data_IF_761230045575
#
_entry.id   IF_761230045575
#
_cell.length_a   1.000
_cell.length_b   1.000
_cell.length_c   1.000
_cell.angle_alpha   90.00
_cell.angle_beta   90.00
_cell.angle_gamma   90.00
#
_symmetry.space_group_name_H-M   'P 1'
#
loop_
_entity.id
_entity.type
_entity.pdbx_description
1 polymer ?
#
# COMPACT_ATOMS: atom_id res chain seq x y z
N UNK A 1 12.31 -28.70 27.81
CA UNK A 1 12.00 -28.06 26.51
C UNK A 1 10.84 -27.45 26.28
N UNK A 2 10.46 -26.11 26.91
CA UNK A 2 9.34 -25.79 26.56
C UNK A 2 8.85 -25.61 25.14
N UNK A 3 8.12 -26.35 24.96
CA UNK A 3 7.14 -26.21 23.50
C UNK A 3 6.36 -25.14 23.57
N UNK A 4 7.14 -23.52 23.52
CA UNK A 4 6.14 -22.57 23.38
C UNK A 4 5.22 -22.79 22.17
N UNK A 5 4.13 -22.82 21.83
CA UNK A 5 2.82 -22.91 20.97
C UNK A 5 2.94 -21.42 20.37
N UNK A 6 3.29 -21.71 19.30
CA UNK A 6 3.38 -19.90 18.36
C UNK A 6 1.93 -20.09 18.38
N UNK A 7 1.61 -18.40 18.90
CA UNK A 7 -0.38 -17.72 18.70
C UNK A 7 0.03 -16.78 17.93
N UNK A 8 -1.03 -16.56 17.56
CA UNK A 8 -0.99 -15.26 16.73
C UNK A 8 -1.19 -13.76 17.89
N UNK A 9 -0.57 -13.03 17.62
CA UNK A 9 -0.82 -11.64 18.59
C UNK A 9 -2.08 -10.92 18.11
N UNK A 10 -2.61 -11.73 17.21
CA UNK A 10 -4.17 -10.62 16.68
C UNK A 10 -5.23 -11.02 17.46
N UNK A 11 -5.94 -10.45 18.16
CA UNK A 11 -7.30 -10.88 18.36
C UNK A 11 -8.97 -10.80 17.55
N UNK A 12 -9.62 -11.21 17.01
CA UNK A 12 -10.58 -11.21 16.42
C UNK A 12 -12.20 -11.77 17.34
N UNK A 13 -12.93 -10.96 17.15
CA UNK A 13 -13.98 -10.83 17.72
C UNK A 13 -14.88 -12.71 16.72
N UNK A 14 -16.07 -13.16 17.20
CA UNK A 14 -16.58 -13.99 16.28
C UNK A 14 -17.42 -13.29 15.34
N UNK A 15 -18.17 -11.59 15.88
CA UNK A 15 -18.49 -11.18 14.90
C UNK A 15 -18.05 -10.76 13.64
N UNK A 16 -16.51 -10.37 14.05
CA UNK A 16 -15.56 -9.70 12.84
C UNK A 16 -15.73 -10.92 11.40
N UNK A 17 -14.96 -12.08 12.33
CA UNK A 17 -14.92 -13.41 11.71
C UNK A 17 -16.02 -13.89 10.45
N UNK A 18 -17.50 -13.60 11.57
CA UNK A 18 -18.59 -14.08 10.36
C UNK A 18 -18.70 -12.79 9.29
N UNK A 19 -18.46 -11.72 9.79
CA UNK A 19 -18.48 -10.40 8.92
C UNK A 19 -18.21 -10.44 7.49
N UNK A 20 -16.50 -10.63 7.97
CA UNK A 20 -15.10 -11.19 6.92
C UNK A 20 -15.91 -12.22 6.15
N UNK A 21 -16.35 -13.39 6.96
CA UNK A 21 -16.83 -14.41 6.26
C UNK A 21 -17.93 -14.30 5.36
N UNK A 22 -19.41 -13.13 5.77
CA UNK A 22 -19.97 -13.10 4.83
C UNK A 22 -19.42 -12.32 3.45
N UNK A 23 -18.62 -11.53 3.46
CA UNK A 23 -18.24 -10.56 2.14
C UNK A 23 -17.52 -11.22 1.11
N UNK A 24 -18.38 -10.98 0.21
CA UNK A 24 -17.95 -11.68 -0.87
C UNK A 24 -16.68 -10.97 -1.71
N UNK A 25 -16.25 -10.16 -1.70
CA UNK A 25 -14.82 -9.69 -2.10
C UNK A 25 -13.81 -10.47 -1.12
N UNK A 26 -13.65 -10.31 0.12
CA UNK A 26 -12.50 -10.99 1.06
C UNK A 26 -12.54 -12.48 0.88
N UNK A 27 -13.70 -12.62 0.78
CA UNK A 27 -14.19 -14.82 0.41
C UNK A 27 -13.22 -14.81 -1.07
N UNK A 28 -13.61 -13.79 -2.02
CA UNK A 28 -12.37 -13.97 -3.40
C UNK A 28 -11.22 -14.00 -2.87
N UNK A 29 -10.95 -13.17 -2.55
CA UNK A 29 -9.17 -13.03 -2.26
C UNK A 29 -8.80 -14.33 -1.73
N UNK A 30 -9.41 -14.64 -0.51
CA UNK A 30 -8.75 -15.60 0.51
C UNK A 30 -9.10 -17.02 -0.59
N UNK A 31 -9.77 -17.23 -1.46
CA UNK A 31 -9.53 -18.27 -2.11
C UNK A 31 -8.85 -18.42 -3.42
N UNK A 32 -8.71 -17.31 -3.96
CA UNK A 32 -7.21 -16.57 -4.66
C UNK A 32 -6.06 -16.94 -3.72
N UNK A 33 -5.59 -16.51 -2.91
CA UNK A 33 -4.03 -17.01 -1.83
C UNK A 33 -4.16 -18.37 -1.55
N UNK A 34 -5.39 -18.59 -1.11
CA UNK A 34 -5.46 -20.33 -1.08
C UNK A 34 -5.32 -21.21 -2.12
N UNK A 35 -5.63 -20.70 -3.59
CA UNK A 35 -5.25 -21.64 -4.57
C UNK A 35 -3.45 -21.10 -5.40
N UNK A 36 -2.81 -19.93 -4.38
CA UNK A 36 -1.48 -19.60 -5.00
C UNK A 36 -1.04 -20.92 -3.96
N UNK A 37 -1.49 -21.01 -2.71
CA UNK A 37 -0.87 -21.71 -1.70
C UNK A 37 -0.36 -23.43 -2.54
N UNK A 38 -1.59 -23.96 -2.69
CA UNK A 38 -1.81 -25.19 -3.47
C UNK A 38 -0.48 -25.01 -4.67
N UNK A 39 -0.94 -24.51 -5.36
CA UNK A 39 0.08 -24.47 -6.55
C UNK A 39 1.25 -24.32 -6.17
N UNK A 40 2.18 -24.10 -5.55
CA UNK A 40 3.28 -23.71 -4.81
C UNK A 40 4.00 -25.16 -4.74
N UNK A 41 5.53 -25.42 -5.17
CA UNK A 41 5.92 -26.87 -4.64
C UNK A 41 6.55 -26.78 -3.32
N UNK A 42 6.47 -25.09 -2.91
CA UNK A 42 6.61 -25.35 -1.55
C UNK A 42 5.62 -25.53 -0.42
N UNK A 43 5.82 -26.05 0.92
CA UNK A 43 5.60 -25.75 1.72
C UNK A 43 4.43 -24.46 2.21
N UNK A 44 3.25 -24.53 2.79
CA UNK A 44 2.44 -23.20 3.08
C UNK A 44 3.23 -22.56 4.64
N UNK A 45 3.50 -23.32 5.61
CA UNK A 45 4.28 -23.07 6.52
C UNK A 45 5.93 -23.59 6.76
N UNK A 46 6.59 -22.87 7.04
CA UNK A 46 8.08 -22.64 7.05
C UNK A 46 8.64 -24.19 8.02
N UNK A 47 9.32 -24.81 8.05
CA UNK A 47 9.82 -26.10 8.64
C UNK A 47 9.78 -25.56 10.12
N UNK A 48 9.87 -24.45 10.52
CA UNK A 48 9.64 -24.12 11.77
C UNK A 48 8.41 -23.96 12.46
N UNK A 49 7.57 -23.57 12.04
CA UNK A 49 5.84 -22.99 12.11
C UNK A 49 4.61 -24.32 11.83
N UNK A 50 5.48 -25.28 10.73
CA UNK A 50 4.71 -26.24 10.61
C UNK A 50 4.56 -27.23 11.83
N UNK A 51 5.43 -27.46 12.58
CA UNK A 51 5.85 -27.97 13.71
C UNK A 51 5.41 -27.35 15.28
N UNK A 52 5.72 -26.10 15.47
CA UNK A 52 4.98 -25.22 16.22
C UNK A 52 3.89 -24.85 16.37
N UNK A 53 3.32 -24.56 15.25
CA UNK A 53 1.56 -24.01 15.23
C UNK A 53 0.88 -25.21 15.24
N UNK A 54 -0.14 -25.70 16.15
CA UNK A 54 -1.21 -26.28 15.81
C UNK A 54 -2.29 -25.90 14.96
N UNK A 55 -2.99 -27.18 14.24
CA UNK A 55 -3.89 -27.02 12.91
C UNK A 55 -4.98 -26.02 13.08
N UNK A 56 -5.79 -25.83 14.54
CA UNK A 56 -6.22 -24.23 14.46
C UNK A 56 -5.36 -22.95 14.95
N UNK A 57 -4.40 -23.09 15.15
CA UNK A 57 -3.28 -21.89 15.08
C UNK A 57 -2.85 -21.68 13.61
N UNK A 58 -2.62 -22.64 13.20
CA UNK A 58 -2.36 -22.70 11.41
C UNK A 58 -3.53 -21.89 10.64
N UNK A 59 -4.45 -22.13 10.94
CA UNK A 59 -6.03 -21.58 10.57
C UNK A 59 -5.99 -20.15 10.81
N UNK A 60 -5.69 -20.03 11.42
CA UNK A 60 -5.82 -17.99 12.52
C UNK A 60 -4.83 -17.87 12.14
N UNK A 61 -3.75 -18.03 11.85
CA UNK A 61 -2.78 -17.16 10.76
C UNK A 61 -2.95 -17.06 9.89
N UNK A 62 -3.51 -17.93 8.93
CA UNK A 62 -4.20 -18.61 7.55
C UNK A 62 -5.15 -16.81 7.22
N UNK A 63 -5.80 -16.58 8.21
CA UNK A 63 -6.99 -15.68 8.27
C UNK A 63 -6.32 -14.38 8.33
N UNK A 64 -4.89 -14.51 9.16
CA UNK A 64 -4.40 -12.83 9.71
C UNK A 64 -3.75 -12.65 8.64
N UNK A 65 -2.81 -13.71 7.64
CA UNK A 65 -2.12 -13.13 6.63
C UNK A 65 -2.94 -12.93 5.43
N UNK A 66 -4.21 -12.91 4.83
CA UNK A 66 -5.73 -13.03 3.96
C UNK A 66 -5.67 -11.35 4.39
N UNK A 67 -5.77 -11.20 6.02
CA UNK A 67 -6.38 -9.74 6.07
C UNK A 67 -4.97 -8.72 5.72
N UNK A 68 -3.69 -9.07 6.41
CA UNK A 68 -2.86 -8.46 6.11
C UNK A 68 -2.19 -7.98 4.26
N UNK A 69 -2.70 -8.66 3.47
CA UNK A 69 -2.71 -9.06 2.27
C UNK A 69 -3.72 -8.22 1.62
N UNK A 70 -5.07 -8.23 1.94
CA UNK A 70 -6.03 -7.58 1.42
C UNK A 70 -5.81 -6.03 1.95
N UNK A 71 -5.28 -5.45 3.09
CA UNK A 71 -5.00 -4.19 3.41
C UNK A 71 -4.18 -3.64 2.87
N UNK A 72 -2.26 -4.52 2.94
CA UNK A 72 -1.30 -3.75 1.92
C UNK A 72 -1.26 -4.00 0.45
N UNK A 73 -2.59 -4.63 -0.40
CA UNK A 73 -2.69 -4.82 -1.64
C UNK A 73 -2.82 -3.14 -2.17
N UNK A 74 -4.06 -2.82 -1.85
CA UNK A 74 -4.14 -0.98 -2.14
C UNK A 74 -3.01 -0.01 -2.07
N UNK A 75 -2.11 -0.57 -1.43
CA UNK A 75 -1.06 0.65 -0.82
C UNK A 75 -0.08 -0.12 -1.96
N UNK A 76 0.35 -1.04 -2.01
CA UNK A 76 1.25 -1.54 -3.50
C UNK A 76 0.55 -0.81 -4.46
N UNK A 77 -0.50 -1.19 -5.19
CA UNK A 77 -1.37 -0.69 -5.92
C UNK A 77 -1.16 1.07 -6.48
N UNK A 78 -1.06 1.64 -5.13
CA UNK A 78 -0.90 3.49 -4.98
C UNK A 78 0.52 2.95 -5.66
N UNK A 79 1.47 2.48 -4.68
CA UNK A 79 2.77 2.80 -4.93
C UNK A 79 3.51 2.88 -6.56
N UNK A 80 2.93 1.15 -6.59
CA UNK A 80 3.11 0.97 -8.59
C UNK A 80 3.02 2.34 -9.41
N UNK A 81 1.42 2.82 -9.23
CA UNK A 81 0.32 3.59 -9.73
C UNK A 81 1.29 5.57 -9.86
N UNK A 82 1.74 5.10 -8.61
CA UNK A 82 2.51 6.71 -8.48
C UNK A 82 4.16 6.52 -8.71
N UNK A 83 4.86 5.68 -8.71
CA UNK A 83 6.11 5.43 -9.51
C UNK A 83 6.01 5.80 -11.08
N UNK A 84 4.46 5.02 -11.79
CA UNK A 84 4.78 4.89 -13.19
C UNK A 84 4.68 6.47 -13.49
N UNK A 85 3.47 6.85 -12.55
CA UNK A 85 3.29 8.71 -12.92
C UNK A 85 4.49 9.61 -13.09
N UNK A 86 5.32 9.20 -11.56
CA UNK A 86 6.27 9.95 -11.67
C UNK A 86 7.63 9.95 -12.95
N UNK A 87 7.38 8.18 -13.44
CA UNK A 87 8.50 8.12 -14.60
C UNK A 87 7.80 8.85 -15.87
N UNK A 88 6.79 9.10 -15.81
CA UNK A 88 6.05 10.00 -16.80
C UNK A 88 6.54 11.54 -16.98
N UNK A 89 6.13 11.72 -15.98
CA UNK A 89 6.14 13.56 -15.34
C UNK A 89 8.06 14.24 -15.20
N UNK A 90 8.98 13.34 -14.83
CA UNK A 90 9.80 13.44 -15.37
C UNK A 90 10.54 13.53 -16.45
N UNK A 91 11.31 14.35 -16.68
CA UNK A 91 12.24 14.60 -17.91
C UNK A 91 13.27 13.27 -17.55
N UNK A 92 12.68 12.28 -18.99
CA UNK A 92 13.95 11.20 -19.16
C UNK A 92 15.41 11.32 -18.96
N UNK A 93 16.13 12.56 -17.63
CA UNK A 93 17.27 12.31 -17.56
C UNK A 93 17.71 11.30 -16.55
N UNK A 94 18.83 10.72 -16.88
CA UNK A 94 19.38 9.66 -16.04
C UNK A 94 19.85 9.92 -14.77
N UNK A 95 18.90 9.72 -13.66
CA UNK A 95 18.80 9.57 -11.84
C UNK A 95 18.03 10.82 -11.52
N UNK A 96 16.91 11.28 -11.93
CA UNK A 96 15.73 11.94 -11.84
C UNK A 96 15.06 10.98 -10.53
N UNK A 97 15.14 11.28 -9.19
CA UNK A 97 14.43 10.38 -8.32
C UNK A 97 13.09 10.93 -7.99
N UNK A 98 12.37 9.96 -7.85
CA UNK A 98 10.96 9.65 -8.30
C UNK A 98 9.82 10.30 -7.53
N UNK A 99 10.73 10.56 -6.30
CA UNK A 99 9.79 11.66 -4.99
C UNK A 99 10.01 13.01 -5.54
N UNK A 100 10.25 13.09 -7.03
CA UNK A 100 10.83 14.62 -7.28
C UNK A 100 9.30 15.24 -8.04
N UNK A 101 8.66 14.03 -8.50
CA UNK A 101 7.46 14.02 -8.92
C UNK A 101 6.50 14.73 -8.00
N UNK A 102 6.69 14.73 -6.95
CA UNK A 102 5.66 14.99 -5.79
C UNK A 102 5.96 16.10 -4.89
N UNK A 103 4.85 16.66 -4.21
CA UNK A 103 5.31 17.87 -3.56
C UNK A 103 5.02 17.93 -2.03
N UNK A 104 5.69 18.48 -0.67
CA UNK A 104 4.60 18.55 0.29
C UNK A 104 4.35 17.14 0.96
N UNK A 105 3.87 16.86 1.56
CA UNK A 105 3.40 15.91 2.17
C UNK A 105 3.76 14.79 1.49
N UNK A 106 2.73 14.77 -0.02
CA UNK A 106 2.84 13.91 -0.87
C UNK A 106 4.22 13.21 -0.96
N UNK A 107 5.28 14.13 -1.41
CA UNK A 107 6.68 13.89 -1.80
C UNK A 107 6.96 12.76 -0.36
N UNK A 108 7.17 13.22 0.45
CA UNK A 108 7.36 12.56 2.36
C UNK A 108 6.83 11.09 2.10
N UNK A 109 5.61 10.93 1.83
CA UNK A 109 4.80 9.65 1.75
C UNK A 109 4.96 8.90 0.85
N UNK A 110 5.27 9.21 -0.48
CA UNK A 110 5.73 8.39 -1.61
C UNK A 110 7.17 8.07 -1.24
N UNK A 111 8.14 8.80 -0.72
CA UNK A 111 9.28 8.52 -0.08
C UNK A 111 9.51 7.21 1.01
N UNK A 112 8.31 7.40 2.06
CA UNK A 112 7.77 6.82 2.91
C UNK A 112 7.54 5.22 1.98
N UNK A 113 6.86 4.76 1.18
CA UNK A 113 6.34 4.04 0.71
C UNK A 113 7.28 3.29 0.05
N UNK A 114 8.10 3.94 -1.11
CA UNK A 114 9.32 3.41 -1.72
C UNK A 114 9.86 2.88 -1.05
N UNK A 115 10.88 3.61 0.34
CA UNK A 115 11.66 2.55 1.44
C UNK A 115 11.25 1.96 2.02
N UNK A 116 9.57 1.13 2.25
CA UNK A 116 9.25 0.42 2.78
C UNK A 116 8.52 -0.42 2.05
N UNK A 117 7.99 -0.84 0.97
CA UNK A 117 7.87 -1.83 -0.56
C UNK A 117 9.34 -2.29 -0.86
N UNK A 118 10.72 -1.05 -0.91
CA UNK A 118 11.84 -1.89 -1.19
C UNK A 118 12.39 -2.72 -0.33
N UNK A 119 12.38 -2.24 0.95
CA UNK A 119 12.72 -2.94 2.07
C UNK A 119 12.41 -4.10 2.54
N UNK A 120 10.73 -4.03 2.82
CA UNK A 120 10.14 -5.58 2.97
C UNK A 120 9.80 -5.73 1.74
N UNK A 121 9.90 -5.89 0.73
CA UNK A 121 9.13 -6.52 -0.45
C UNK A 121 8.65 -7.92 -0.36
N UNK A 122 9.86 -8.43 0.29
CA UNK A 122 9.20 -10.18 0.18
C UNK A 122 8.27 -10.45 1.44
N UNK A 123 7.77 -9.44 1.96
CA UNK A 123 7.30 -9.67 3.22
C UNK A 123 5.50 -9.26 2.82
N UNK A 124 5.59 -7.90 2.37
CA UNK A 124 4.29 -7.20 1.73
C UNK A 124 3.66 -8.02 0.77
N UNK A 125 4.43 -8.96 -0.32
CA UNK A 125 4.05 -9.25 -1.50
C UNK A 125 3.00 -11.19 -0.61
N UNK A 126 3.14 -10.94 0.89
CA UNK A 126 2.62 -11.93 1.29
C UNK A 126 2.45 -13.36 0.89
N UNK A 127 3.49 -13.70 0.19
CA UNK A 127 3.27 -15.51 -0.39
C UNK A 127 4.65 -16.38 0.55
N UNK A 128 5.08 -15.69 1.47
CA UNK A 128 5.68 -16.63 2.52
C UNK A 128 4.98 -16.86 3.77
N UNK A 129 5.74 -18.38 4.58
CA UNK A 129 4.69 -18.61 5.60
C UNK A 129 4.00 -17.94 6.60
N UNK A 130 2.16 -18.13 6.49
CA UNK A 130 1.09 -16.99 7.12
C UNK A 130 2.06 -16.37 8.61
N UNK A 131 2.01 -17.69 9.39
CA UNK A 131 2.85 -17.15 10.85
C UNK A 131 4.03 -16.12 10.78
N UNK A 132 5.11 -16.04 9.64
CA UNK A 132 6.32 -15.39 9.62
C UNK A 132 5.50 -14.25 8.82
N UNK A 133 4.74 -14.09 8.18
CA UNK A 133 4.24 -12.61 7.50
C UNK A 133 2.94 -11.85 8.75
N UNK A 134 2.46 -13.01 9.51
CA UNK A 134 1.75 -12.21 10.43
C UNK A 134 2.60 -11.39 11.55
N UNK A 135 3.74 -12.55 12.47
CA UNK A 135 4.73 -12.21 13.49
C UNK A 135 5.10 -10.63 12.94
N UNK A 136 5.88 -11.01 11.41
CA UNK A 136 6.49 -9.57 11.33
C UNK A 136 5.92 -8.53 11.03
N UNK A 137 5.02 -8.60 11.26
CA UNK A 137 3.91 -6.80 11.57
C UNK A 137 4.61 -6.82 13.10
N UNK A 138 4.74 -6.92 13.86
CA UNK A 138 5.62 -6.91 15.33
C UNK A 138 6.86 -6.75 15.07
N UNK A 139 7.48 -6.77 14.38
CA UNK A 139 8.83 -6.36 14.67
C UNK A 139 9.73 -5.63 14.40
N UNK A 140 9.07 -4.60 14.07
CA UNK A 140 9.33 -2.86 13.95
C UNK A 140 8.32 -1.81 14.06
N UNK A 141 8.59 -0.68 14.23
CA UNK A 141 7.90 0.49 14.15
C UNK A 141 6.82 0.85 12.96
N UNK A 142 8.17 0.67 11.76
CA UNK A 142 7.91 0.99 10.45
C UNK A 142 6.77 -0.19 9.85
N UNK A 143 7.02 -1.27 10.07
CA UNK A 143 5.78 -2.50 9.90
C UNK A 143 4.44 -2.31 10.53
N UNK A 144 4.46 -2.08 12.18
CA UNK A 144 3.40 -1.42 12.94
C UNK A 144 2.55 -0.29 12.19
N UNK A 145 3.40 0.34 12.26
CA UNK A 145 2.63 2.13 11.33
C UNK A 145 2.20 1.59 10.32
N UNK A 146 2.59 0.60 8.98
CA UNK A 146 2.35 0.59 7.71
C UNK A 146 0.87 -0.47 7.50
N UNK A 147 0.79 -1.17 8.45
CA UNK A 147 -0.58 -1.63 9.11
C UNK A 147 -1.21 -0.59 9.44
N UNK A 148 -1.11 -0.08 10.18
CA UNK A 148 -1.93 1.22 11.29
C UNK A 148 -2.75 1.95 9.97
N UNK A 149 -1.59 2.22 9.33
CA UNK A 149 -1.81 3.33 7.86
C UNK A 149 -2.84 2.40 7.03
N UNK A 150 -2.44 1.77 6.62
CA UNK A 150 -3.09 0.54 5.61
C UNK A 150 -4.76 0.34 5.96
N UNK A 151 -5.10 0.49 7.97
CA UNK A 151 -6.38 0.16 8.12
C UNK A 151 -7.04 1.26 8.16
N UNK A 152 -6.59 2.65 8.60
CA UNK A 152 -7.22 3.78 8.16
C UNK A 152 -7.47 4.28 6.85
N UNK A 153 -6.81 3.88 5.65
CA UNK A 153 -6.80 4.09 4.33
C UNK A 153 -7.84 3.03 3.89
N UNK A 154 -8.13 2.02 4.48
CA UNK A 154 -8.75 1.13 3.83
C UNK A 154 -10.11 1.16 3.10
N UNK A 155 -11.25 2.39 3.85
CA UNK A 155 -11.93 2.90 3.10
C UNK A 155 -11.98 3.79 2.33
N UNK A 156 -10.84 4.41 2.25
CA UNK A 156 -10.39 5.46 1.39
C UNK A 156 -9.73 5.10 -0.45
N UNK A 157 -8.83 4.05 -0.14
CA UNK A 157 -8.36 3.18 -1.62
C UNK A 157 -8.99 2.28 -1.77
N UNK A 158 -10.00 1.98 -1.43
CA UNK A 158 -11.15 1.19 -2.00
C UNK A 158 -11.89 1.54 -3.14
N UNK A 159 -11.49 0.73 -4.55
CA UNK A 159 -12.89 1.47 -5.81
C UNK A 159 -14.26 0.97 -5.06
N UNK A 160 -15.16 1.70 -6.39
CA UNK A 160 -16.74 2.06 -6.10
C UNK A 160 -17.16 -0.12 -6.60
N UNK A 161 -16.65 -0.45 -6.80
CA UNK A 161 -16.66 -2.07 -7.14
C UNK A 161 -16.41 -3.59 -6.29
N UNK A 162 -17.54 -3.84 -5.66
CA UNK A 162 -16.96 -4.72 -4.18
C UNK A 162 -16.33 -4.16 -3.30
N UNK A 163 -16.68 -3.18 -2.07
CA UNK A 163 -16.25 -2.68 -0.48
C UNK A 163 -16.18 -4.22 -0.30
N UNK A 164 -14.68 -3.39 0.10
CA UNK A 164 -13.80 -4.73 1.81
C UNK A 164 -14.66 -4.31 2.78
N UNK A 165 -14.97 -4.89 4.02
CA UNK A 165 -14.94 -4.23 5.02
C UNK A 165 -13.94 -3.19 5.38
N UNK A 166 -14.75 -2.41 6.45
CA UNK A 166 -14.06 -1.23 7.39
C UNK A 166 -13.06 -2.65 8.05
N UNK A 167 -11.65 -1.80 8.05
CA UNK A 167 -11.00 -2.84 9.05
C UNK A 167 -10.46 -2.29 10.56
N UNK A 168 -11.73 -1.42 10.95
CA UNK A 168 -11.42 -1.03 12.09
C UNK A 168 -11.35 -1.83 13.30
N UNK A 169 -11.51 -3.06 12.98
CA UNK A 169 -11.20 -3.58 14.08
C UNK A 169 -10.20 -4.38 14.18
N UNK A 170 -9.64 -4.21 13.03
CA UNK A 170 -8.33 -4.98 13.07
C UNK A 170 -6.98 -3.81 13.21
N UNK A 171 -7.35 -2.26 13.37
CA UNK A 171 -6.88 -1.64 13.66
C UNK A 171 -7.15 -1.79 15.61
N UNK A 172 -8.08 -2.15 16.05
CA UNK A 172 -8.35 -2.27 17.46
C UNK A 172 -7.27 -3.88 17.87
N UNK A 173 -7.13 -4.86 16.95
CA UNK A 173 -6.32 -5.76 17.18
C UNK A 173 -4.98 -5.45 17.07
N UNK A 174 -4.67 -4.56 16.28
CA UNK A 174 -3.04 -4.26 16.27
C UNK A 174 -2.98 -3.28 17.50
N UNK A 175 -3.97 -2.28 17.56
CA UNK A 175 -3.66 -1.54 19.27
C UNK A 175 -3.44 -2.57 20.27
N UNK A 176 -4.35 -3.56 20.79
CA UNK A 176 -4.17 -4.33 21.82
C UNK A 176 -2.88 -5.69 21.52
N UNK A 177 -2.60 -5.56 20.31
CA UNK A 177 -1.22 -6.44 20.55
C UNK A 177 -0.19 -5.98 20.60
N UNK A 178 -0.16 -4.10 20.50
CA UNK A 178 1.22 -3.39 20.99
C UNK A 178 0.80 -3.06 21.87
N UNK A 179 0.00 -2.69 22.92
CA UNK A 179 -0.12 -2.06 24.41
C UNK A 179 0.28 -3.65 25.21
N UNK A 180 -0.30 -4.57 24.80
CA UNK A 180 0.13 -5.85 25.41
C UNK A 180 1.12 -6.71 25.00
N UNK A 181 1.69 -6.59 24.51
CA UNK A 181 3.25 -6.74 24.06
C UNK A 181 4.73 -6.51 25.07
N UNK A 182 5.82 -7.54 25.48
CA UNK A 182 6.30 -7.50 26.55
C UNK A 182 7.24 -6.42 26.06
N UNK A 183 7.60 -6.51 24.80
CA UNK A 183 8.47 -5.22 24.54
C UNK A 183 8.07 -4.15 23.77
N UNK A 184 6.68 -3.95 22.87
CA UNK A 184 6.20 -2.48 22.97
C UNK A 184 5.41 -1.52 24.36
N UNK A 185 4.71 -2.17 24.98
CA UNK A 185 3.77 -1.98 26.03
C UNK A 185 3.20 -0.88 25.63
N UNK A 186 2.58 -0.23 26.52
CA UNK A 186 1.19 0.63 26.18
C UNK A 186 1.76 2.08 26.01
N UNK A 187 2.70 2.32 26.61
CA UNK A 187 3.50 3.48 26.12
C UNK A 187 3.85 3.79 24.67
N UNK A 188 3.60 2.90 23.71
CA UNK A 188 4.22 2.89 22.55
C UNK A 188 2.79 3.65 21.60
N UNK A 189 2.06 2.56 21.62
CA UNK A 189 0.77 2.95 20.62
C UNK A 189 0.29 4.49 20.66
N UNK A 190 0.52 5.50 21.91
CA UNK A 190 0.29 6.63 21.14
C UNK A 190 0.74 7.26 20.41
N UNK A 191 2.02 7.38 20.04
CA UNK A 191 3.08 7.59 19.47
C UNK A 191 2.76 7.14 18.42
N UNK A 192 2.93 5.41 17.68
CA UNK A 192 2.47 5.21 16.60
C UNK A 192 1.64 5.28 16.22
N UNK A 193 0.14 5.76 16.89
CA UNK A 193 -1.17 6.03 16.19
C UNK A 193 -0.75 7.12 15.67
N UNK A 194 -0.69 8.40 16.29
CA UNK A 194 0.07 9.85 15.89
C UNK A 194 0.38 9.78 14.83
N UNK A 195 1.29 9.06 14.34
CA UNK A 195 2.27 9.28 13.48
C UNK A 195 1.39 8.57 12.10
N UNK A 196 1.02 7.17 12.40
CA UNK A 196 0.25 6.63 11.45
C UNK A 196 -1.15 7.62 10.89
N UNK A 197 -2.03 8.54 11.76
CA UNK A 197 -2.62 9.42 11.17
C UNK A 197 -2.22 10.43 10.32
N UNK A 198 -0.72 11.09 10.76
CA UNK A 198 -0.24 12.13 9.71
C UNK A 198 0.22 11.28 8.14
N UNK A 199 1.11 10.23 8.33
CA UNK A 199 1.26 9.54 7.02
C UNK A 199 -0.53 9.26 6.27
N UNK A 200 -1.17 8.78 6.86
CA UNK A 200 -2.15 8.49 6.26
C UNK A 200 -2.65 10.14 5.77
N UNK A 201 -2.79 11.35 6.16
CA UNK A 201 -3.10 12.30 5.42
C UNK A 201 -2.48 12.56 4.38
N UNK A 202 -0.87 12.82 4.38
CA UNK A 202 0.47 12.42 3.53
C UNK A 202 -0.12 11.35 2.03
N UNK A 203 -0.65 10.10 2.33
CA UNK A 203 -1.06 9.50 1.52
C UNK A 203 -2.00 9.67 0.95
N UNK A 204 -3.07 10.29 1.09
CA UNK A 204 -4.17 10.99 0.49
C UNK A 204 -4.21 11.96 -0.33
N UNK A 205 -2.90 12.38 0.36
CA UNK A 205 -2.17 14.03 -0.63
C UNK A 205 -1.70 13.62 -1.47
N UNK A 206 -0.62 12.18 -1.17
CA UNK A 206 -0.06 11.40 -2.59
C UNK A 206 -1.07 11.31 -3.78
N UNK A 207 -2.04 10.61 -3.40
CA UNK A 207 -3.52 9.96 -3.83
C UNK A 207 -3.72 11.15 -5.37
N UNK A 208 -3.85 12.86 -4.32
CA UNK A 208 -4.51 13.71 -5.31
C UNK A 208 -3.67 14.04 -5.97
N UNK A 209 -2.01 14.11 -6.02
CA UNK A 209 -1.42 14.53 -7.24
C UNK A 209 -1.02 13.81 -7.99
N UNK A 210 -1.23 12.29 -7.55
CA UNK A 210 -1.12 11.48 -8.74
C UNK A 210 -2.36 11.47 -9.78
N UNK A 211 -3.65 11.79 -9.19
CA UNK A 211 -5.00 12.28 -10.62
C UNK A 211 -4.62 13.60 -10.52
N UNK A 212 -4.11 14.79 -10.28
CA UNK A 212 -3.55 15.99 -11.28
C UNK A 212 -2.37 15.90 -11.77
N UNK A 213 -1.52 14.88 -11.89
CA UNK A 213 -0.28 14.60 -12.72
C UNK A 213 -0.98 13.71 -14.02
N UNK A 214 -1.64 12.96 -13.35
CA UNK A 214 -2.16 12.30 -14.52
C UNK A 214 -3.52 12.95 -15.54
N UNK A 215 -4.28 13.54 -15.17
CA UNK A 215 -4.91 14.79 -15.83
C UNK A 215 -4.18 15.28 -16.50
N UNK A 216 -3.22 16.31 -16.09
CA UNK A 216 -1.90 16.61 -16.98
C UNK A 216 -1.39 16.11 -18.04
N UNK A 217 -1.41 14.46 -17.74
CA UNK A 217 -0.21 14.07 -19.15
C UNK A 217 -1.57 13.51 -19.98
N UNK A 218 -2.98 13.01 -19.33
CA UNK A 218 -4.01 13.38 -20.42
C UNK A 218 -4.41 14.54 -21.02
N UNK A 219 -4.15 15.81 -20.59
CA UNK A 219 -4.73 16.90 -21.89
C UNK A 219 -3.60 16.87 -22.35
N UNK A 220 -1.72 16.57 -22.59
CA UNK A 220 -0.99 16.35 -23.33
C UNK A 220 -1.00 15.76 -24.66
N UNK A 221 -1.30 14.20 -24.52
CA UNK A 221 -1.82 13.59 -25.79
C UNK A 221 -2.54 13.83 -26.22
N UNK A 222 -3.59 14.76 -26.14
CA UNK A 222 -4.69 15.62 -27.19
C UNK A 222 -4.16 16.22 -28.63
N UNK A 223 -4.56 15.51 -29.53
CA UNK A 223 -3.91 16.65 -30.53
C UNK A 223 -4.11 18.13 -30.56
N UNK A 224 -3.57 19.33 -30.69
CA UNK A 224 -3.58 20.38 -30.58
C UNK A 224 -4.72 20.64 -31.52
N UNK A 225 -6.06 21.35 -30.87
CA UNK A 225 -7.16 21.30 -32.12
C UNK A 225 -6.55 22.55 -33.08
N UNK A 226 -6.71 22.13 -34.15
CA UNK A 226 -6.36 23.18 -35.44
C UNK A 226 -7.00 24.13 -36.00
N UNK A 227 -6.67 25.25 -34.99
CA UNK A 227 -6.74 26.67 -35.46
C UNK A 227 -6.47 26.39 -36.81
N UNK A 228 -8.09 26.99 -37.38
CA UNK A 228 -7.39 26.83 -38.73
C UNK A 228 -7.09 28.55 -39.27
N UNK A 229 -5.54 28.27 -39.82
CA UNK A 229 -5.08 29.17 -40.40
C UNK A 229 -5.90 29.20 -41.64
N UNK A 230 -6.58 30.17 -42.00
CA UNK A 230 -6.93 30.58 -43.46
C UNK A 230 -6.03 30.88 -44.51
N UNK A 231 -5.32 29.97 -45.50
CA UNK A 231 -5.07 29.90 -46.87
C UNK A 231 -3.71 31.18 -46.57
N UNK A 232 -2.54 31.02 -46.93
CA UNK A 232 -2.15 30.65 -48.64
C UNK A 232 -1.36 29.64 -49.15
N UNK A 233 -0.89 29.49 -50.25
CA UNK A 233 -1.00 28.60 -50.94
C UNK A 233 0.47 29.18 -51.44
N UNK A 234 1.51 28.24 -51.78
CA UNK A 234 2.34 28.49 -52.94
C UNK A 234 3.13 26.99 -53.08
N UNK A 235 3.19 26.62 -53.89
CA UNK A 235 3.92 25.30 -54.90
C UNK A 235 5.52 25.39 -54.34
N UNK A 236 6.32 24.28 -54.16
CA UNK A 236 7.44 24.08 -55.15
C UNK A 236 7.59 22.49 -54.51
N UNK A 237 7.48 21.79 -55.67
CA UNK A 237 8.16 20.46 -55.86
C UNK A 237 9.18 19.63 -55.19
N UNK A 238 9.06 18.18 -54.98
CA UNK A 238 9.66 16.84 -54.46
C UNK A 238 11.34 17.25 -55.20
N UNK A 239 11.74 15.94 -54.99
CA UNK A 239 11.63 14.54 -54.38
C UNK A 239 12.07 13.72 -53.23
N UNK A 240 12.37 12.72 -52.61
CA UNK A 240 12.57 11.82 -51.52
C UNK A 240 13.81 11.77 -51.39
N UNK A 241 14.73 10.85 -50.12
CA UNK A 241 15.53 10.06 -50.21
C UNK A 241 15.30 8.87 -49.38
N UNK A 242 15.35 7.88 -49.95
CA UNK A 242 15.20 6.82 -49.38
C UNK A 242 16.21 6.07 -48.48
N UNK A 243 16.17 5.73 -46.90
CA UNK A 243 17.44 5.27 -46.28
C UNK A 243 16.60 3.81 -45.48
N UNK A 244 17.48 2.57 -45.75
CA UNK A 244 16.88 2.03 -45.25
C UNK A 244 17.54 1.57 -43.65
N UNK A 245 16.63 0.79 -43.06
CA UNK A 245 17.44 -0.18 -41.92
C UNK A 245 17.76 0.08 -40.63
N UNK A 246 17.03 -0.48 -39.73
CA UNK A 246 17.60 -1.23 -38.70
C UNK A 246 16.47 -2.14 -38.12
N UNK A 247 15.89 -3.12 -38.10
CA UNK A 247 14.65 -4.18 -37.02
C UNK A 247 15.52 -4.25 -35.69
N UNK A 248 15.36 -4.16 -34.57
CA UNK A 248 15.50 -4.64 -33.32
C UNK A 248 14.25 -4.92 -33.02
N UNK A 249 13.94 -6.42 -32.97
CA UNK A 249 13.12 -7.59 -32.20
C UNK A 249 13.35 -7.21 -30.44
N UNK A 250 11.93 -6.86 -30.11
CA UNK A 250 11.58 -6.93 -28.45
C UNK A 250 11.49 -8.18 -28.15
N UNK A 251 12.45 -8.95 -26.98
CA UNK A 251 11.79 -9.73 -26.26
C UNK A 251 10.68 -9.88 -25.08
N UNK A 252 9.67 -10.82 -25.52
CA UNK A 252 8.34 -10.71 -24.95
C UNK A 252 8.77 -11.57 -24.24
N UNK A 253 8.94 -10.83 -22.61
CA UNK A 253 8.48 -11.36 -21.24
C UNK A 253 7.20 -10.95 -20.69
N UNK A 254 6.53 -12.13 -21.05
CA UNK A 254 4.99 -12.03 -20.28
C UNK A 254 4.65 -12.53 -19.06
N UNK A 255 5.31 -10.73 -18.43
CA UNK A 255 4.42 -10.70 -17.13
C UNK A 255 2.88 -11.14 -16.81
N UNK A 256 2.57 -11.90 -17.40
CA UNK A 256 1.18 -12.76 -17.14
C UNK A 256 0.45 -12.26 -15.61
N UNK A 257 -0.87 -11.43 -15.82
CA UNK A 257 -2.29 -11.96 -14.94
C UNK A 257 -2.71 -10.99 -13.72
N UNK A 258 -1.39 -9.61 -13.52
CA UNK A 258 -1.81 -8.48 -12.82
C UNK A 258 -2.49 -7.54 -13.24
N UNK A 259 -2.26 -7.47 -14.83
CA UNK A 259 -2.32 -6.22 -15.50
C UNK A 259 -4.05 -6.35 -15.89
N UNK A 260 -4.72 -7.82 -15.77
CA UNK A 260 -6.11 -7.27 -15.82
C UNK A 260 -7.14 -6.90 -14.98
N UNK A 261 -6.72 -6.67 -14.29
CA UNK A 261 -7.31 -6.09 -12.80
C UNK A 261 -7.30 -4.35 -12.96
N UNK A 262 -6.14 -3.89 -13.73
CA UNK A 262 -5.55 -2.20 -13.87
C UNK A 262 -6.61 -1.54 -14.66
N UNK A 263 -7.59 -2.50 -16.10
CA UNK A 263 -8.28 -1.70 -16.91
C UNK A 263 -9.22 -1.06 -16.56
N UNK A 264 -9.99 -1.23 -15.50
CA UNK A 264 -11.46 -0.75 -15.06
C UNK A 264 -11.66 0.08 -13.93
N UNK A 265 -10.34 0.59 -13.26
CA UNK A 265 -10.48 1.86 -12.27
C UNK A 265 -10.33 3.42 -12.34
N UNK A 266 -10.31 3.44 -13.93
CA UNK A 266 -10.25 5.10 -14.59
C UNK A 266 -11.79 5.83 -14.72
N UNK A 267 -12.63 4.75 -14.49
CA UNK A 267 -13.93 5.14 -14.79
C UNK A 267 -14.87 5.13 -13.45
N UNK A 268 -14.43 6.48 -13.15
CA UNK A 268 -15.79 6.38 -11.77
C UNK A 268 -15.23 7.78 -10.81
N UNK A 269 -15.49 8.79 -11.60
CA UNK A 269 -15.52 10.16 -10.62
C UNK A 269 -17.18 10.30 -9.92
N UNK A 270 -17.05 11.31 -8.76
CA UNK A 270 -17.84 11.62 -7.78
C UNK A 270 -17.96 10.97 -6.78
N UNK A 271 -17.37 12.03 -5.50
CA UNK A 271 -17.35 12.03 -4.59
C UNK A 271 -17.77 13.55 -3.61
N UNK A 272 -19.29 13.31 -3.02
CA UNK A 272 -19.78 14.07 -2.46
C UNK A 272 -19.31 13.62 -0.92
N UNK A 273 -18.43 14.99 -0.28
CA UNK A 273 -17.78 14.45 1.32
C UNK A 273 -19.44 14.14 2.14
N UNK A 274 -19.83 13.67 2.76
CA UNK A 274 -20.44 13.58 3.87
C UNK A 274 -19.74 13.53 5.06
N UNK A 275 -19.05 14.75 5.76
CA UNK A 275 -18.49 15.33 7.01
C UNK A 275 -19.64 14.25 7.80
N UNK A 276 -18.95 13.45 9.02
CA UNK A 276 -19.96 12.92 10.32
C UNK A 276 -18.62 13.01 10.94
N UNK A 277 -18.65 14.33 11.97
CA UNK A 277 -18.17 14.69 13.30
C UNK A 277 -17.75 13.23 14.11
N UNK A 278 -16.68 13.44 14.69
CA UNK A 278 -16.31 12.21 15.75
C UNK A 278 -15.08 13.27 16.97
N UNK A 279 -15.35 13.49 18.33
CA UNK A 279 -14.82 14.22 19.20
C UNK A 279 -13.60 14.54 18.68
N UNK A 280 -12.69 15.35 18.78
CA UNK A 280 -11.48 15.69 18.68
C UNK A 280 -11.09 15.25 20.63
N UNK A 281 -10.51 14.41 20.36
CA UNK A 281 -9.43 14.48 22.13
C UNK A 281 -8.45 15.31 22.30
N UNK A 282 -8.98 16.36 22.72
CA UNK A 282 -7.50 17.59 23.15
C UNK A 282 -6.48 16.35 23.85
N UNK A 283 -5.17 16.08 23.42
CA UNK A 283 -4.14 16.24 24.09
C UNK A 283 -3.50 17.15 24.58
N UNK A 284 -3.51 18.05 26.06
CA UNK A 284 -2.60 18.92 26.58
C UNK A 284 -1.14 18.35 26.56
N UNK A 285 -0.38 19.09 26.04
CA UNK A 285 1.39 18.81 26.14
C UNK A 285 1.22 19.49 27.51
N UNK A 286 1.78 18.43 28.09
CA UNK A 286 2.94 18.72 29.36
C UNK A 286 4.15 19.29 28.70
N UNK A 287 4.77 20.83 28.50
CA UNK A 287 5.75 21.15 28.69
C UNK A 287 6.58 21.34 30.17
N UNK A 288 8.12 21.07 30.34
CA UNK A 288 9.07 21.14 31.47
C UNK A 288 10.10 19.69 32.13
N UNK A 289 10.69 19.31 31.12
CA UNK A 289 12.06 20.42 32.38
C UNK A 289 13.50 20.16 31.40
N UNK A 290 14.11 21.11 32.09
CA UNK A 290 15.34 21.65 31.26
C UNK A 290 16.50 20.73 32.02
N UNK A 291 17.25 20.51 31.16
CA UNK A 291 19.11 20.25 31.40
C UNK A 291 19.39 20.75 32.48
N UNK A 292 19.44 20.02 33.42
CA UNK A 292 21.10 20.92 34.43
C UNK A 292 22.24 20.14 34.47
N UNK A 293 23.36 20.67 33.48
CA UNK A 293 24.67 19.97 33.33
C UNK A 293 25.27 20.38 35.07
N UNK A 294 25.87 18.80 35.59
CA UNK A 294 26.71 19.28 36.24
C UNK A 294 28.06 18.85 36.11
N UNK A 295 28.74 19.96 36.45
CA UNK A 295 30.62 19.67 36.48
C UNK A 295 30.75 20.24 38.06
N UNK A 296 32.10 19.20 38.51
CA UNK A 296 33.33 19.46 39.45
C UNK A 296 33.65 18.49 39.39
N UNK A 297 34.93 18.30 38.65
CA UNK A 297 35.96 18.23 39.94
C UNK A 297 36.79 17.27 40.86
#
# INVERSE_FOLDING_TARGET
>A
MSTANTVSPFRISHQDRDNLGRNEAFRMMREHLRRQEMGMKAPSFCACHRNSCLAQEQETFRLHRDIIHTLLLPLSLLYHEASRIAANVLPSRKGAEADRAFRGEARSAYAWLHSILTEEHDWYLTERCPACIVLHVMNSEPTIRFIAVACLLSDHLQGTKRRLPSFDFWLRSLEAAVREDPFWGDDFWPDIEYRAYALTDSVKELVLQCLELQAALDRQDLPPSMSYHAGFHCDSSRPAVVAKSANCTPVTITMGDEQKLMAKVTAGRGMQSRRTDRPERFHTRRHADARRRSVTS
#
